data_IF_321018722179
#
_entry.id   IF_321018722179
#
_cell.length_a   1.000
_cell.length_b   1.000
_cell.length_c   1.000
_cell.angle_alpha   90.00
_cell.angle_beta   90.00
_cell.angle_gamma   90.00
#
_symmetry.space_group_name_H-M   'P 1'
#
loop_
_entity.id
_entity.type
_entity.pdbx_description
1 polymer ?
#
# COMPACT_ATOMS: atom_id res chain seq x y z
N UNK A 1 9.75 -28.57 23.41
CA UNK A 1 9.12 -27.21 22.49
C UNK A 1 8.47 -26.00 23.32
N UNK A 2 8.96 -25.38 23.94
CA UNK A 2 8.15 -23.84 24.21
C UNK A 2 7.34 -23.12 23.33
N UNK A 3 6.26 -23.55 23.53
CA UNK A 3 5.21 -22.86 22.85
C UNK A 3 5.32 -21.38 22.79
N UNK A 4 5.87 -20.26 22.25
CA UNK A 4 5.69 -19.44 22.49
C UNK A 4 4.62 -18.70 22.36
N UNK A 5 3.83 -18.21 23.80
CA UNK A 5 2.48 -17.73 23.59
C UNK A 5 2.23 -16.10 23.31
N UNK A 6 1.98 -16.09 21.90
CA UNK A 6 1.45 -14.77 21.41
C UNK A 6 0.56 -13.79 22.91
N UNK A 7 1.20 -12.78 22.78
CA UNK A 7 0.34 -12.21 24.00
C UNK A 7 -0.21 -11.25 22.39
N UNK A 8 -1.57 -10.96 23.28
CA UNK A 8 -2.35 -9.42 22.39
C UNK A 8 -1.90 -7.96 23.29
N UNK A 9 -1.30 -7.37 23.07
CA UNK A 9 -0.63 -5.64 23.66
C UNK A 9 -1.72 -4.44 22.92
N UNK A 10 -2.80 -5.00 22.22
CA UNK A 10 -3.70 -3.71 21.50
C UNK A 10 -3.52 -3.93 20.53
N UNK A 11 -4.33 -2.20 20.42
CA UNK A 11 -5.13 -2.67 18.56
C UNK A 11 -4.72 -0.99 17.83
N UNK A 12 -4.88 -1.13 16.76
CA UNK A 12 -4.80 0.62 16.41
C UNK A 12 -5.59 0.26 15.13
N UNK A 13 -5.81 1.62 14.66
CA UNK A 13 -6.41 2.20 12.98
C UNK A 13 -5.01 2.58 12.29
N UNK A 14 -4.79 2.34 11.26
CA UNK A 14 -4.20 2.99 10.11
C UNK A 14 -5.16 3.41 9.21
N UNK A 15 -4.87 4.45 8.51
CA UNK A 15 -4.82 5.18 7.72
C UNK A 15 -3.90 5.92 6.70
N UNK A 16 -4.26 4.94 5.32
CA UNK A 16 -3.17 5.91 4.15
C UNK A 16 -3.88 6.64 3.23
N UNK A 17 -3.59 7.72 2.98
CA UNK A 17 -4.23 8.88 2.13
C UNK A 17 -3.10 9.04 1.13
N UNK A 18 -3.52 9.04 -0.40
CA UNK A 18 -2.51 9.32 -1.53
C UNK A 18 -3.87 10.41 -2.62
N UNK A 19 -2.96 10.94 -3.54
CA UNK A 19 -3.95 11.73 -3.92
C UNK A 19 -2.75 12.51 -5.34
N UNK A 20 -2.62 12.44 -6.27
CA UNK A 20 -2.07 12.76 -7.81
C UNK A 20 -2.97 13.24 -8.36
N UNK A 21 -2.51 14.20 -9.11
CA UNK A 21 -3.61 14.83 -10.39
C UNK A 21 -2.60 15.57 -11.32
N UNK A 22 -2.66 15.69 -12.66
CA UNK A 22 -2.21 16.48 -13.77
C UNK A 22 -3.36 17.10 -14.86
N UNK A 23 -2.91 17.72 -15.44
CA UNK A 23 -3.93 17.96 -16.47
C UNK A 23 -4.50 16.99 -17.78
N UNK A 24 -3.35 15.66 -17.44
CA UNK A 24 -4.09 14.96 -18.46
C UNK A 24 -4.38 13.45 -17.42
N UNK A 25 -5.15 13.54 -16.12
CA UNK A 25 -5.87 12.77 -15.14
C UNK A 25 -5.66 12.63 -13.77
N UNK A 26 -5.60 11.71 -12.80
CA UNK A 26 -5.65 11.66 -11.61
C UNK A 26 -5.94 10.81 -10.79
N UNK A 27 -5.89 10.38 -9.49
CA UNK A 27 -5.93 9.20 -8.98
C UNK A 27 -6.30 10.39 -7.57
N UNK A 28 -7.45 9.36 -6.61
CA UNK A 28 -7.49 10.32 -5.09
C UNK A 28 -7.76 8.59 -4.56
N UNK A 29 -7.23 8.47 -3.46
CA UNK A 29 -7.59 7.29 -2.64
C UNK A 29 -7.29 7.22 -1.31
N UNK A 30 -7.34 5.93 -0.10
CA UNK A 30 -7.17 5.62 0.80
C UNK A 30 -7.12 3.99 0.80
N UNK A 31 -6.13 3.67 1.95
CA UNK A 31 -6.17 2.13 2.64
C UNK A 31 -6.47 2.74 4.47
N UNK A 32 -7.73 1.61 4.99
CA UNK A 32 -7.83 1.63 5.96
C UNK A 32 -7.56 0.41 6.71
N UNK A 33 -6.81 0.39 7.76
CA UNK A 33 -6.30 -0.96 8.37
C UNK A 33 -6.52 -1.14 9.53
N UNK A 34 -7.24 -2.46 9.92
CA UNK A 34 -7.17 -3.03 11.51
C UNK A 34 -5.49 -3.15 11.86
N UNK A 35 -5.13 -3.25 12.96
CA UNK A 35 -3.93 -3.55 13.62
C UNK A 35 -4.23 -4.24 15.15
N UNK A 36 -4.35 -5.48 14.76
CA UNK A 36 -4.31 -5.90 16.35
C UNK A 36 -1.95 -6.03 16.41
N UNK A 37 -1.91 -5.62 17.71
CA UNK A 37 -0.88 -5.54 17.92
C UNK A 37 -0.62 -6.77 18.74
N UNK A 38 0.70 -7.72 18.73
CA UNK A 38 1.33 -9.35 18.98
C UNK A 38 2.32 -8.82 19.79
N UNK A 39 2.69 -9.26 20.47
CA UNK A 39 4.53 -9.39 21.14
C UNK A 39 4.40 -7.79 21.12
N UNK A 40 4.00 -6.88 21.14
CA UNK A 40 4.21 -5.36 21.06
C UNK A 40 5.22 -5.11 19.92
N UNK A 41 5.56 -6.31 18.86
CA UNK A 41 6.34 -5.68 17.83
C UNK A 41 5.61 -6.59 16.10
N UNK A 42 4.53 -7.22 16.76
CA UNK A 42 3.87 -7.19 15.46
C UNK A 42 2.61 -6.92 15.14
N UNK A 43 2.20 -6.31 14.13
CA UNK A 43 1.09 -5.68 13.55
C UNK A 43 0.47 -6.04 12.28
N UNK A 44 -0.60 -6.79 12.73
CA UNK A 44 -1.58 -7.50 12.21
C UNK A 44 -2.37 -7.74 11.71
N UNK A 45 -3.47 -7.69 10.05
CA UNK A 45 -4.86 -7.58 10.27
C UNK A 45 -4.95 -7.14 8.87
N UNK A 46 -6.80 -7.20 8.87
CA UNK A 46 -7.13 -6.57 7.64
C UNK A 46 -7.00 -5.28 7.29
N UNK A 47 -6.94 -5.36 5.37
CA UNK A 47 -6.81 -3.69 5.28
C UNK A 47 -8.12 -3.52 3.65
N UNK A 48 -8.65 -2.66 4.06
CA UNK A 48 -9.50 -2.07 2.74
C UNK A 48 -9.12 -0.79 1.71
N UNK A 49 -8.81 -1.20 0.00
CA UNK A 49 -8.52 0.43 -0.03
C UNK A 49 -9.54 0.57 -0.90
N UNK A 50 -9.68 1.66 -1.07
CA UNK A 50 -10.49 2.39 -2.07
C UNK A 50 -9.94 3.45 -2.77
N UNK A 51 -9.44 3.78 -4.45
CA UNK A 51 -9.42 4.44 -4.83
C UNK A 51 -10.53 4.87 -6.53
N UNK A 52 -10.09 6.18 -6.21
CA UNK A 52 -10.60 6.90 -7.56
C UNK A 52 -9.91 7.35 -8.58
N UNK A 53 -9.54 6.71 -10.07
CA UNK A 53 -8.85 7.32 -11.09
C UNK A 53 -9.49 8.00 -12.36
N UNK A 54 -9.01 8.72 -12.90
CA UNK A 54 -9.38 9.46 -14.36
C UNK A 54 -8.29 9.83 -14.80
N UNK A 55 -8.57 10.05 -16.24
CA UNK A 55 -7.84 10.15 -17.64
C UNK A 55 -8.83 11.34 -18.12
N UNK A 56 -8.39 12.08 -18.29
CA UNK A 56 -8.49 13.00 -19.28
C UNK A 56 -7.73 13.08 -20.85
N UNK A 57 -7.40 11.99 -21.89
CA UNK A 57 -6.48 12.21 -23.40
C UNK A 57 -7.51 12.17 -24.27
N UNK A 58 -7.13 13.24 -24.70
CA UNK A 58 -7.96 13.78 -26.52
C UNK A 58 -9.11 14.06 -26.52
N UNK A 59 -9.75 14.39 -25.07
CA UNK A 59 -11.44 14.77 -25.16
C UNK A 59 -11.75 13.82 -24.76
N UNK A 60 -11.16 12.34 -24.51
CA UNK A 60 -12.19 11.50 -23.62
C UNK A 60 -11.86 11.33 -22.36
N UNK A 61 -13.01 11.86 -21.59
CA UNK A 61 -12.59 11.75 -20.08
C UNK A 61 -12.78 10.03 -19.91
N UNK A 62 -12.26 9.23 -19.06
CA UNK A 62 -12.32 8.13 -18.69
C UNK A 62 -11.83 8.35 -17.54
N UNK A 63 -12.71 7.29 -16.35
CA UNK A 63 -12.31 6.99 -15.36
C UNK A 63 -13.10 5.46 -14.33
N UNK A 64 -12.57 4.95 -13.63
CA UNK A 64 -12.57 4.00 -12.79
C UNK A 64 -12.23 4.30 -11.54
N UNK A 65 -13.32 3.14 -10.63
CA UNK A 65 -12.86 3.33 -9.06
C UNK A 65 -12.28 1.48 -9.22
N UNK A 66 -11.12 1.63 -8.36
CA UNK A 66 -10.43 0.90 -7.47
C UNK A 66 -10.92 0.16 -6.45
N UNK A 67 -10.94 -1.21 -5.97
CA UNK A 67 -11.70 -1.21 -4.54
C UNK A 67 -11.20 -2.60 -4.46
N UNK A 68 -11.02 -2.87 -3.12
CA UNK A 68 -10.87 -4.19 -2.08
C UNK A 68 -10.24 -4.81 -1.19
N UNK A 69 -9.59 -5.42 -0.59
CA UNK A 69 -9.17 -5.67 0.82
C UNK A 69 -8.21 -6.85 0.94
N UNK A 70 -7.44 -6.87 1.97
CA UNK A 70 -6.07 -7.91 2.31
C UNK A 70 -5.92 -7.82 3.36
N UNK A 71 -4.63 -8.67 3.91
CA UNK A 71 -4.04 -8.57 5.22
C UNK A 71 -2.96 -8.18 4.86
N UNK A 72 -2.16 -7.73 6.24
CA UNK A 72 -0.87 -6.78 6.10
C UNK A 72 -0.52 -7.42 7.18
N UNK A 73 1.18 -7.80 7.55
CA UNK A 73 2.21 -8.06 8.81
C UNK A 73 3.30 -7.15 8.76
N UNK A 74 3.40 -6.36 9.86
CA UNK A 74 4.28 -5.17 9.79
C UNK A 74 4.90 -5.72 10.65
N UNK A 75 6.78 -6.26 10.88
CA UNK A 75 7.13 -6.47 12.40
C UNK A 75 8.06 -5.31 12.41
N UNK A 76 8.01 -4.65 13.60
CA UNK A 76 8.68 -3.26 14.23
C UNK A 76 9.53 -3.62 15.21
N UNK A 77 10.76 -2.63 15.09
CA UNK A 77 12.34 -3.32 14.96
C UNK A 77 12.37 -1.65 15.94
N UNK A 78 12.62 -1.71 17.05
CA UNK A 78 12.74 -0.79 18.44
C UNK A 78 12.60 0.98 18.09
N UNK A 79 11.07 0.51 17.66
CA UNK A 79 10.25 2.27 17.13
C UNK A 79 10.83 2.87 16.26
N UNK A 80 11.94 2.45 15.34
CA UNK A 80 12.84 3.16 14.29
C UNK A 80 12.52 2.75 13.02
N UNK A 81 12.83 1.52 13.03
CA UNK A 81 12.22 0.83 11.27
C UNK A 81 11.03 -0.29 11.48
N UNK A 82 10.63 -0.50 10.89
CA UNK A 82 10.17 -1.74 10.16
C UNK A 82 10.06 -2.60 9.09
N UNK A 83 9.67 -3.78 9.00
CA UNK A 83 9.95 -4.37 8.01
C UNK A 83 8.35 -5.40 7.59
N UNK A 84 7.83 -5.39 6.55
CA UNK A 84 6.62 -5.94 6.39
C UNK A 84 6.17 -6.83 4.65
N UNK A 85 5.19 -7.17 4.95
CA UNK A 85 4.29 -7.87 3.71
C UNK A 85 3.14 -7.54 4.11
N UNK A 86 2.22 -7.07 2.56
CA UNK A 86 0.53 -6.64 2.34
C UNK A 86 0.55 -8.04 1.28
N UNK A 87 -0.33 -8.00 1.04
CA UNK A 87 -1.36 -8.87 0.43
C UNK A 87 -3.10 -8.55 0.12
N UNK A 88 -2.86 -7.83 -0.90
CA UNK A 88 -4.32 -7.34 -1.75
C UNK A 88 -4.81 -7.84 -2.68
N UNK A 89 -6.27 -8.01 -2.61
CA UNK A 89 -6.94 -8.25 -3.90
C UNK A 89 -7.41 -7.43 -4.37
N UNK A 90 -7.79 -6.49 -5.70
CA UNK A 90 -8.04 -5.19 -5.82
C UNK A 90 -8.93 -5.32 -7.09
N UNK A 91 -10.48 -4.86 -6.79
CA UNK A 91 -11.12 -5.36 -8.62
C UNK A 91 -10.66 -3.75 -9.25
N UNK A 92 -9.77 -3.98 -10.02
CA UNK A 92 -8.69 -3.31 -11.52
C UNK A 92 -9.33 -3.21 -12.65
N UNK A 93 -10.04 -2.60 -13.29
CA UNK A 93 -10.65 -3.01 -14.16
C UNK A 93 -9.78 -2.73 -15.74
N UNK A 94 -8.80 -2.17 -15.44
CA UNK A 94 -7.92 -1.36 -16.46
C UNK A 94 -6.27 -2.32 -16.13
N UNK A 95 -6.19 -2.40 -17.85
CA UNK A 95 -4.58 -3.38 -17.84
C UNK A 95 -4.01 -1.82 -18.41
N UNK A 96 -3.23 -1.77 -17.52
CA UNK A 96 -1.74 -0.82 -17.42
C UNK A 96 -0.72 -0.99 -18.50
N UNK A 97 -0.75 -2.35 -19.03
CA UNK A 97 0.02 -2.61 -20.38
C UNK A 97 -0.21 -2.22 -21.25
N UNK A 98 -1.35 -2.75 -21.64
CA UNK A 98 -2.20 -2.87 -22.92
C UNK A 98 -3.26 -1.79 -23.16
N UNK A 99 -2.69 -0.52 -22.37
CA UNK A 99 -4.17 0.76 -22.08
C UNK A 99 -5.50 -0.03 -22.22
N UNK A 100 -5.91 -0.46 -21.99
CA UNK A 100 -7.61 -1.15 -22.27
C UNK A 100 -8.27 -1.48 -21.34
N UNK A 101 -9.75 -1.37 -21.10
CA UNK A 101 -10.22 -2.01 -20.29
C UNK A 101 -10.15 -3.92 -20.11
N UNK A 102 -9.97 -4.20 -19.09
CA UNK A 102 -9.73 -6.26 -18.97
C UNK A 102 -11.07 -6.82 -18.77
N UNK A 103 -11.11 -7.94 -19.03
CA UNK A 103 -12.17 -8.58 -18.32
C UNK A 103 -12.15 -9.36 -17.08
N UNK A 104 -10.21 -9.80 -17.20
CA UNK A 104 -9.74 -10.09 -15.83
C UNK A 104 -10.01 -8.67 -14.73
N UNK A 105 -11.09 -8.58 -14.15
CA UNK A 105 -11.31 -7.30 -12.97
C UNK A 105 -10.16 -7.70 -11.80
N UNK A 106 -9.64 -8.26 -11.15
CA UNK A 106 -9.20 -8.70 -10.25
C UNK A 106 -7.51 -9.00 -10.30
N UNK A 107 -7.00 -7.90 -9.19
CA UNK A 107 -5.47 -7.49 -9.73
C UNK A 107 -5.05 -8.12 -8.09
N UNK A 108 -4.34 -9.38 -8.10
CA UNK A 108 -3.32 -9.93 -6.86
C UNK A 108 -2.10 -8.99 -6.25
N UNK A 109 -2.05 -8.17 -5.42
CA UNK A 109 -0.12 -7.71 -5.01
C UNK A 109 -0.06 -8.28 -4.07
N UNK A 110 1.35 -8.37 -3.64
CA UNK A 110 2.14 -8.58 -2.95
C UNK A 110 3.24 -8.00 -2.54
N UNK A 111 3.20 -7.21 -1.59
CA UNK A 111 4.33 -5.73 -1.20
C UNK A 111 4.94 -6.48 -0.54
N UNK A 112 6.48 -6.52 -0.59
CA UNK A 112 7.36 -6.73 0.30
C UNK A 112 8.05 -5.31 0.68
N UNK A 113 8.42 -5.12 1.88
CA UNK A 113 9.16 -4.32 2.14
C UNK A 113 9.81 -3.85 3.44
N UNK A 114 9.93 -2.44 3.54
CA UNK A 114 10.05 -1.87 4.94
C UNK A 114 10.87 -0.53 4.85
N UNK A 115 10.88 -0.02 6.10
CA UNK A 115 10.81 1.48 6.22
C UNK A 115 11.33 2.11 7.84
N UNK A 116 10.84 3.62 8.20
CA UNK A 116 11.14 3.75 9.29
C UNK A 116 9.49 3.82 10.10
N UNK A 117 9.64 3.65 11.09
CA UNK A 117 8.30 3.95 12.11
C UNK A 117 8.42 4.93 13.17
N UNK A 118 7.72 5.67 13.31
CA UNK A 118 7.88 6.69 14.58
C UNK A 118 6.74 6.65 14.76
N UNK A 119 6.66 6.86 16.66
CA UNK A 119 5.53 6.70 17.54
C UNK A 119 6.14 8.49 18.23
N UNK A 120 4.68 8.87 17.81
CA UNK A 120 4.63 10.32 18.65
C UNK A 120 3.67 10.03 19.91
N UNK A 121 4.50 10.30 20.82
CA UNK A 121 3.98 10.49 22.65
C UNK A 121 2.70 9.42 22.32
N UNK A 122 2.85 7.98 21.92
CA UNK A 122 1.73 7.00 21.87
C UNK A 122 0.40 7.69 21.62
N UNK A 123 -0.02 8.70 20.60
CA UNK A 123 -1.09 8.96 20.40
C UNK A 123 -1.39 8.40 18.74
N UNK A 124 -0.11 8.81 18.04
CA UNK A 124 0.26 8.32 16.54
C UNK A 124 1.28 7.62 16.29
N UNK A 125 1.14 6.88 15.32
CA UNK A 125 2.42 5.84 14.83
C UNK A 125 2.53 6.42 13.11
N UNK A 126 3.52 6.87 12.98
CA UNK A 126 3.88 6.98 11.20
C UNK A 126 4.93 6.16 10.93
N UNK A 127 4.41 5.39 10.14
CA UNK A 127 5.07 4.27 9.15
C UNK A 127 5.66 4.98 7.70
N UNK A 128 6.56 5.17 7.12
CA UNK A 128 7.24 5.37 6.11
C UNK A 128 7.77 4.60 5.28
N UNK A 129 7.42 3.87 4.30
CA UNK A 129 8.33 3.22 4.03
C UNK A 129 8.51 2.69 2.02
N UNK A 130 9.32 1.34 1.80
CA UNK A 130 9.37 1.19 0.43
C UNK A 130 9.23 -0.18 0.20
N UNK A 131 8.39 0.14 -1.27
CA UNK A 131 7.40 -1.79 -0.83
C UNK A 131 8.35 -1.91 -2.60
N UNK A 132 8.24 -3.57 -2.43
CA UNK A 132 8.64 -3.68 -4.27
C UNK A 132 7.44 -4.50 -4.13
N UNK A 133 6.44 -4.44 -5.52
CA UNK A 133 5.14 -5.63 -5.71
C UNK A 133 5.81 -6.89 -6.45
N UNK A 134 5.81 -8.23 -5.52
CA UNK A 134 6.71 -9.05 -6.24
C UNK A 134 5.61 -9.68 -7.35
N UNK A 135 4.00 -9.48 -7.31
CA UNK A 135 2.87 -10.07 -8.31
C UNK A 135 3.30 -9.38 -9.49
N UNK A 136 3.73 -8.25 -9.64
CA UNK A 136 3.04 -7.11 -10.05
C UNK A 136 2.32 -7.56 -11.25
N UNK A 137 0.87 -7.69 -11.18
CA UNK A 137 -0.16 -8.31 -11.89
C UNK A 137 -0.39 -7.19 -12.88
N UNK A 138 -0.60 -7.57 -14.15
CA UNK A 138 -0.76 -6.29 -15.25
C UNK A 138 -1.96 -5.27 -15.14
N UNK A 139 -3.19 -5.70 -14.72
CA UNK A 139 -3.70 -4.59 -14.05
C UNK A 139 -3.85 -4.04 -12.63
N UNK A 140 -2.27 -4.62 -12.01
CA UNK A 140 -2.84 -3.74 -10.84
C UNK A 140 -3.02 -2.22 -10.72
N UNK A 141 -3.16 -1.74 -10.33
CA UNK A 141 -3.66 -0.04 -10.04
C UNK A 141 -2.70 0.65 -9.60
N UNK A 142 -0.88 0.07 -9.24
CA UNK A 142 -0.11 0.58 -8.64
C UNK A 142 1.17 0.83 -9.89
N UNK A 143 0.80 0.39 -11.02
CA UNK A 143 1.77 0.53 -12.27
C UNK A 143 1.60 1.92 -12.34
N UNK A 144 0.71 2.46 -12.42
CA UNK A 144 0.92 4.25 -12.82
C UNK A 144 1.86 4.91 -11.43
N UNK A 145 1.90 4.07 -10.39
CA UNK A 145 2.45 4.44 -9.29
C UNK A 145 3.85 4.07 -8.97
N UNK A 146 4.35 3.17 -10.20
CA UNK A 146 6.03 3.07 -10.41
C UNK A 146 7.00 3.88 -10.75
N UNK A 147 7.66 4.59 -9.83
CA UNK A 147 8.29 5.76 -10.10
C UNK A 147 9.91 5.50 -10.97
N UNK A 148 10.54 4.36 -10.38
CA UNK A 148 11.86 3.91 -10.83
C UNK A 148 11.92 3.55 -11.64
N UNK A 149 12.53 4.12 -12.79
CA UNK A 149 12.57 3.52 -14.36
C UNK A 149 14.23 3.46 -14.68
N UNK A 150 14.61 2.17 -15.16
CA UNK A 150 16.06 1.73 -15.99
C UNK A 150 16.22 2.17 -17.31
N UNK A 151 16.81 2.74 -17.35
CA UNK A 151 17.47 3.15 -18.77
C UNK A 151 18.26 2.97 -19.07
N UNK A 152 18.29 2.38 -20.45
CA UNK A 152 20.10 1.81 -21.09
C UNK A 152 21.16 3.16 -21.23
N UNK A 153 22.08 2.55 -22.17
CA UNK A 153 23.04 4.24 -21.87
C UNK A 153 22.22 5.46 -23.72
N UNK A 154 21.65 4.52 -23.91
CA UNK A 154 20.94 5.58 -25.36
C UNK A 154 19.30 6.51 -24.54
N UNK A 155 19.55 6.36 -23.16
CA UNK A 155 18.32 6.54 -22.46
C UNK A 155 17.06 6.18 -22.56
N UNK A 156 16.76 5.16 -23.31
CA UNK A 156 15.36 4.38 -23.34
C UNK A 156 15.40 3.61 -22.41
N UNK A 157 14.04 3.93 -21.79
CA UNK A 157 13.50 3.27 -19.93
C UNK A 157 13.01 1.65 -20.88
N UNK A 158 14.11 0.87 -20.24
CA UNK A 158 14.10 -0.26 -20.68
C UNK A 158 13.46 -1.29 -19.62
N UNK A 159 13.11 -0.61 -18.13
CA UNK A 159 12.40 -1.32 -17.82
C UNK A 159 11.90 -0.54 -16.32
N UNK A 160 10.56 -0.82 -15.66
CA UNK A 160 10.34 -0.22 -14.65
C UNK A 160 9.85 -1.05 -13.61
N UNK A 161 10.76 -0.58 -12.63
CA UNK A 161 11.00 -1.84 -11.02
C UNK A 161 9.62 -0.96 -9.96
N UNK A 162 8.52 -2.48 -10.06
CA UNK A 162 7.49 -2.38 -9.21
C UNK A 162 7.64 -1.96 -8.14
N UNK A 163 8.46 -0.85 -7.23
CA UNK A 163 8.47 -0.01 -6.45
C UNK A 163 7.67 1.24 -6.03
N UNK A 164 6.78 1.36 -4.78
CA UNK A 164 6.07 2.08 -4.52
C UNK A 164 6.51 2.63 -3.14
N UNK A 165 6.11 3.70 -2.69
CA UNK A 165 6.38 4.71 -1.25
C UNK A 165 5.08 4.82 -0.37
N UNK A 166 4.90 4.45 0.52
CA UNK A 166 3.62 4.42 1.03
C UNK A 166 4.09 5.25 2.69
N UNK A 167 3.07 5.88 3.26
CA UNK A 167 2.97 6.42 4.58
C UNK A 167 1.78 6.09 5.20
N UNK A 168 1.54 5.44 6.08
CA UNK A 168 0.38 5.53 6.92
C UNK A 168 0.62 5.46 8.68
N UNK A 169 -0.95 6.37 8.72
CA UNK A 169 -0.47 6.71 9.83
C UNK A 169 -1.38 6.00 10.78
N UNK A 170 -1.04 5.43 11.91
CA UNK A 170 -1.43 4.11 12.96
C UNK A 170 -2.01 4.80 14.24
N UNK A 171 -3.54 4.87 14.63
CA UNK A 171 -4.18 5.62 15.82
C UNK A 171 -4.23 4.40 16.81
N UNK A 172 -3.92 4.69 17.89
CA UNK A 172 -4.13 3.71 18.97
C UNK A 172 -5.39 3.89 19.34
N UNK A 173 -5.83 2.44 19.18
CA UNK A 173 -7.54 1.95 19.79
C UNK A 173 -7.39 1.58 21.38
N UNK A 174 -7.64 2.46 22.14
CA UNK A 174 -7.64 2.42 23.70
C UNK A 174 -7.30 2.99 24.38
N UNK A 175 -7.03 3.72 25.22
CA UNK A 175 -6.21 4.37 25.97
C UNK A 175 -5.05 4.13 26.58
N UNK A 176 -4.12 4.95 26.17
CA UNK A 176 -2.74 5.11 26.78
C UNK A 176 -2.76 4.40 28.17
N UNK A 177 -2.34 3.69 28.55
CA UNK A 177 -2.05 3.05 29.89
C UNK A 177 -0.42 4.31 30.15
N UNK A 178 -1.16 5.08 31.34
CA UNK A 178 -0.36 6.38 31.42
C UNK A 178 0.70 5.36 32.73
#
# INVERSE_FOLDING_TARGET
LATAQTSFSGSEIGVEIFAGASNLGGSIGGDLKYAAILNEQWAVGPSFRYQRTWSNNFGQKMGFSVYGGGVYAHYRIQNSLFLGGEFEMLRSPFNFILLNYTTRTWAPTLFLGGGFSRDFNGKIRVNGGIFYDVINAENSPFRSSYSIRLKNEQGQVVRILPIIYRITFFFPLGGSKA
#
